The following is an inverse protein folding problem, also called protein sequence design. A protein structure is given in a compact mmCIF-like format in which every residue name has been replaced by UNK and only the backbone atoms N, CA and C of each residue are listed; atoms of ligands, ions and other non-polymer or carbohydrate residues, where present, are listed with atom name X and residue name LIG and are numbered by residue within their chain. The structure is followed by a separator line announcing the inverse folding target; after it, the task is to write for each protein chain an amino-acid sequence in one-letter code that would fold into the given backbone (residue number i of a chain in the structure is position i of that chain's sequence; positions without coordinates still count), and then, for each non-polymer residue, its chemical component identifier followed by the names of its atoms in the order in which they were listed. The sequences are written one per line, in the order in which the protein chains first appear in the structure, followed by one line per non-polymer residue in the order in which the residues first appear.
data_IF_583411868330
#
_entry.id   IF_583411868330
#
_cell.length_a   1.000
_cell.length_b   1.000
_cell.length_c   1.000
_cell.angle_alpha   90.00
_cell.angle_beta   90.00
_cell.angle_gamma   90.00
#
_symmetry.space_group_name_H-M   'P 1'
#
loop_
_entity.id
_entity.type
_entity.pdbx_description
1 polymer ?
#
# COMPACT_ATOMS: atom_id res chain seq x y z
N UNK A 1 -18.61 19.77 -10.41
CA UNK A 1 -18.49 19.29 -9.07
C UNK A 1 -17.17 19.28 -8.12
N UNK A 2 -16.29 20.16 -7.76
CA UNK A 2 -14.79 19.61 -7.42
C UNK A 2 -15.21 19.21 -5.97
N UNK A 3 -14.80 17.54 -6.22
CA UNK A 3 -14.11 16.60 -4.95
C UNK A 3 -13.38 17.34 -4.09
N UNK A 4 -13.62 18.09 -3.08
CA UNK A 4 -12.51 18.67 -2.15
C UNK A 4 -12.24 17.27 -1.72
N UNK A 5 -10.98 17.22 -2.23
CA UNK A 5 -9.97 16.37 -1.64
C UNK A 5 -9.95 16.70 -0.37
N UNK A 6 -9.99 15.62 0.85
CA UNK A 6 -9.51 16.33 2.25
C UNK A 6 -7.98 16.62 1.94
N UNK A 7 -7.04 17.35 3.01
CA UNK A 7 -6.45 17.97 2.68
C UNK A 7 -5.72 16.56 3.10
N UNK A 8 -4.40 16.30 2.20
CA UNK A 8 -3.86 14.79 2.98
C UNK A 8 -3.40 14.86 4.11
N UNK A 9 -3.64 13.84 4.93
CA UNK A 9 -3.26 13.43 6.35
C UNK A 9 -1.73 13.77 6.81
N UNK A 10 -1.50 14.17 8.11
CA UNK A 10 0.09 14.28 8.19
C UNK A 10 0.95 12.94 7.72
N UNK A 11 0.13 12.28 7.85
CA UNK A 11 0.49 10.72 8.41
C UNK A 11 0.38 10.48 6.30
N UNK A 12 -0.19 11.15 5.56
CA UNK A 12 -0.24 10.70 4.10
C UNK A 12 1.20 11.90 3.70
N UNK A 13 1.57 12.69 4.25
CA UNK A 13 2.35 13.69 3.39
C UNK A 13 3.77 13.16 4.00
N UNK A 14 3.88 12.10 5.13
CA UNK A 14 5.28 12.02 5.77
C UNK A 14 5.24 10.38 4.72
N UNK A 15 4.50 9.64 4.60
CA UNK A 15 4.55 8.58 3.78
C UNK A 15 4.84 8.93 2.22
N UNK A 16 4.72 10.08 1.86
CA UNK A 16 4.87 10.69 0.08
C UNK A 16 6.83 11.37 0.59
N UNK A 17 6.71 11.94 1.70
CA UNK A 17 8.20 12.60 1.61
C UNK A 17 9.03 11.35 1.70
N UNK A 18 8.92 10.08 2.89
CA UNK A 18 9.92 9.15 2.79
C UNK A 18 9.75 8.25 1.49
N UNK A 19 8.34 8.49 0.45
CA UNK A 19 9.13 7.20 -0.45
C UNK A 19 9.96 8.25 -1.31
N UNK A 20 9.83 9.67 -1.82
CA UNK A 20 10.56 10.60 -1.99
C UNK A 20 12.07 10.34 -2.09
N UNK A 21 12.30 10.37 -0.52
CA UNK A 21 13.90 10.39 0.02
C UNK A 21 14.08 9.08 -0.21
N UNK A 22 13.54 7.97 -0.30
CA UNK A 22 13.83 6.62 -0.47
C UNK A 22 14.59 6.68 -2.01
N UNK A 23 13.26 7.08 -3.06
CA UNK A 23 13.74 6.98 -4.50
C UNK A 23 14.92 8.20 -4.62
N UNK A 24 14.66 9.33 -3.87
CA UNK A 24 16.08 9.98 -4.30
C UNK A 24 17.43 9.03 -4.04
N UNK A 25 17.57 8.34 -2.93
CA UNK A 25 18.88 7.52 -2.73
C UNK A 25 18.80 6.38 -3.47
N UNK A 26 18.36 6.16 -4.46
CA UNK A 26 18.55 4.64 -5.19
C UNK A 26 17.69 3.53 -5.05
N UNK A 27 16.39 4.11 -3.55
CA UNK A 27 16.09 2.55 -3.35
C UNK A 27 15.42 2.27 -4.56
N UNK A 28 14.95 0.83 -4.11
CA UNK A 28 13.85 -0.19 -4.90
C UNK A 28 12.27 0.30 -4.62
N UNK A 29 11.57 0.51 -6.01
CA UNK A 29 10.41 0.92 -5.72
C UNK A 29 9.51 -0.85 -6.01
N UNK A 30 8.57 -0.73 -5.28
CA UNK A 30 8.24 -2.39 -5.38
C UNK A 30 6.59 -1.60 -5.20
N UNK A 31 5.81 -2.45 -6.49
CA UNK A 31 3.93 -2.10 -6.39
C UNK A 31 3.85 -3.13 -5.42
N UNK A 32 2.67 -2.82 -4.65
CA UNK A 32 1.96 -3.69 -3.48
C UNK A 32 0.76 -4.06 -3.99
N UNK A 33 -0.02 -5.38 -3.56
CA UNK A 33 -0.59 -5.55 -3.80
C UNK A 33 -1.83 -6.26 -2.67
N UNK A 34 -2.66 -6.20 -2.85
CA UNK A 34 -3.72 -6.90 -1.58
C UNK A 34 -4.74 -7.79 -2.43
N UNK A 35 -5.01 -9.05 -1.32
CA UNK A 35 -5.92 -9.83 -1.83
C UNK A 35 -6.64 -10.29 -0.62
N UNK A 36 -8.41 -10.48 -0.33
CA UNK A 36 -8.76 -11.20 0.64
C UNK A 36 -7.81 -12.54 0.71
N UNK A 37 -8.49 -13.25 1.88
CA UNK A 37 -7.90 -14.54 1.99
C UNK A 37 -8.73 -15.50 1.63
N UNK A 38 -8.51 -16.24 0.31
CA UNK A 38 -9.75 -17.22 -0.01
C UNK A 38 -9.46 -17.20 -1.74
N UNK A 39 -9.99 -16.13 -2.05
CA UNK A 39 -10.34 -15.67 -4.02
C UNK A 39 -8.32 -15.76 -4.00
N UNK A 40 -7.88 -15.98 -5.36
CA UNK A 40 -6.93 -15.66 -5.97
C UNK A 40 -6.58 -14.39 -6.82
N UNK A 41 -7.32 -13.50 -6.57
CA UNK A 41 -7.13 -11.91 -7.46
C UNK A 41 -6.32 -10.95 -6.39
N UNK A 42 -5.62 -10.47 -7.25
CA UNK A 42 -4.88 -9.32 -6.67
C UNK A 42 -5.21 -8.78 -6.87
N UNK A 43 -5.10 -7.05 -5.81
CA UNK A 43 -5.84 -5.86 -6.47
C UNK A 43 -4.36 -5.05 -5.78
N UNK A 44 -4.11 -3.90 -7.28
CA UNK A 44 -2.58 -3.11 -6.76
C UNK A 44 -3.64 -2.04 -5.65
N UNK A 45 -2.92 -1.76 -4.40
CA UNK A 45 -2.79 -0.83 -3.55
C UNK A 45 -1.87 0.43 -3.80
N UNK A 46 -0.91 0.71 -3.83
CA UNK A 46 0.17 1.71 -4.52
C UNK A 46 1.65 1.23 -4.32
N UNK A 47 2.60 1.99 -5.07
CA UNK A 47 3.72 1.68 -4.86
C UNK A 47 4.28 1.79 -3.29
N UNK A 48 5.34 1.47 -3.15
CA UNK A 48 5.88 1.06 -1.62
C UNK A 48 7.40 1.61 -2.02
N UNK A 49 8.65 2.56 -1.59
CA UNK A 49 9.92 2.72 -1.83
C UNK A 49 10.32 1.69 -0.80
N UNK A 50 11.94 1.05 -0.62
CA UNK A 50 12.87 0.13 0.19
C UNK A 50 13.87 0.79 -0.35
N UNK A 51 14.38 1.16 0.80
CA UNK A 51 16.39 1.39 0.85
C UNK A 51 16.92 -0.10 0.45
N UNK A 52 16.09 -1.09 0.67
CA UNK A 52 16.84 -2.81 0.38
C UNK A 52 15.40 -3.29 -0.38
N UNK A 53 15.48 -3.84 -1.07
CA UNK A 53 14.87 -4.77 -1.50
C UNK A 53 14.36 -6.35 -0.78
N UNK A 54 15.01 -6.68 0.32
CA UNK A 54 15.39 -7.31 1.75
C UNK A 54 14.63 -6.86 3.04
N UNK A 55 13.89 -5.76 2.94
CA UNK A 55 13.39 -4.98 3.22
C UNK A 55 12.45 -4.74 3.22
N UNK A 56 11.49 -4.95 2.15
CA UNK A 56 10.28 -4.85 1.72
C UNK A 56 9.27 -5.39 2.27
N UNK A 57 9.13 -6.58 2.88
CA UNK A 57 8.58 -7.59 3.83
C UNK A 57 8.32 -6.72 4.65
N UNK A 58 9.70 -6.02 6.01
CA UNK A 58 8.93 -4.65 7.02
C UNK A 58 8.87 -3.80 6.61
N UNK A 59 9.06 -3.06 5.41
CA UNK A 59 8.71 -2.16 4.90
C UNK A 59 6.85 -1.80 4.95
N UNK A 60 6.46 -3.31 4.09
CA UNK A 60 5.20 -3.44 4.35
C UNK A 60 4.21 -3.83 5.70
N UNK A 61 4.35 -4.29 6.65
CA UNK A 61 4.42 -4.14 7.43
C UNK A 61 4.15 -3.12 8.82
N UNK A 62 5.36 -2.33 8.53
CA UNK A 62 4.88 -1.15 9.22
C UNK A 62 4.15 -0.10 8.55
N UNK A 63 4.01 -0.03 7.48
CA UNK A 63 2.82 0.58 6.57
C UNK A 63 1.49 -0.24 6.36
N UNK A 64 1.07 -1.33 6.99
CA UNK A 64 0.18 -2.19 7.16
C UNK A 64 -1.06 -1.50 6.92
N UNK A 65 -1.14 -0.25 8.38
CA UNK A 65 -2.41 0.55 8.44
C UNK A 65 -2.67 1.56 7.43
N UNK A 66 -2.10 2.11 7.04
CA UNK A 66 -2.29 3.03 5.95
C UNK A 66 -2.63 1.97 4.58
N UNK A 67 -2.20 1.29 4.32
CA UNK A 67 -2.21 0.03 3.07
C UNK A 67 -3.91 -0.64 3.07
N UNK A 68 -3.80 -0.64 4.50
CA UNK A 68 -5.18 -1.60 4.69
C UNK A 68 -6.21 -0.67 4.67
N UNK A 69 -5.88 0.78 4.93
CA UNK A 69 -6.71 1.59 5.07
C UNK A 69 -7.24 2.24 3.12
N UNK A 70 -5.84 2.15 2.54
CA UNK A 70 -6.21 2.63 1.13
C UNK A 70 -6.71 1.75 0.26
N UNK A 71 -6.60 0.53 0.84
CA UNK A 71 -6.81 -0.87 -0.06
C UNK A 71 -8.46 -1.06 0.02
N UNK A 72 -9.05 -0.10 1.69
CA UNK A 72 -10.72 -0.63 1.79
C UNK A 72 -11.33 0.20 1.02
N UNK A 73 -10.97 1.22 0.85
CA UNK A 73 -11.58 2.33 0.35
C UNK A 73 -11.37 2.83 -1.41
N UNK A 74 -10.44 1.83 -1.98
CA UNK A 74 -10.21 0.93 -3.13
C UNK A 74 -11.37 0.44 -3.67
N UNK A 75 -11.16 -0.67 -2.71
CA UNK A 75 -11.76 -1.78 -2.71
C UNK A 75 -12.97 -2.51 -1.72
N UNK A 76 -14.07 -1.54 -1.38
CA UNK A 76 -14.60 -1.75 -0.31
C UNK A 76 -15.13 -3.22 0.08
N UNK A 77 -15.12 -3.90 -1.10
CA UNK A 77 -15.50 -5.56 -1.24
C UNK A 77 -14.55 -6.38 -0.07
N UNK A 78 -13.48 -5.98 -0.34
CA UNK A 78 -12.06 -6.41 0.88
C UNK A 78 -12.55 -6.51 2.23
N UNK A 79 -13.59 -5.78 2.31
CA UNK A 79 -14.15 -4.85 4.14
C UNK A 79 -15.08 -6.64 3.95
N UNK A 80 -15.79 -6.60 2.85
CA UNK A 80 -17.30 -7.52 3.09
C UNK A 80 -17.03 -8.90 2.99
N UNK A 81 -18.09 -9.41 3.32
CA UNK A 81 -17.90 -11.32 3.56
C UNK A 81 -17.43 -11.48 1.68
N UNK A 82 -16.41 -12.50 2.04
CA UNK A 82 -16.09 -13.73 2.59
C UNK A 82 -14.62 -12.95 2.94
N UNK A 83 -14.22 -11.98 2.82
CA UNK A 83 -12.68 -11.39 3.25
C UNK A 83 -12.68 -10.95 4.94
N UNK A 84 -14.01 -10.71 5.02
CA UNK A 84 -14.27 -9.71 6.34
C UNK A 84 -12.93 -8.54 7.21
N UNK A 85 -12.03 -8.58 6.09
CA UNK A 85 -11.10 -7.52 6.20
C UNK A 85 -10.09 -8.51 6.79
N UNK A 86 -10.21 -9.40 6.27
CA UNK A 86 -8.79 -10.78 6.27
C UNK A 86 -7.68 -10.23 4.91
N UNK A 87 -6.57 -9.80 4.78
CA UNK A 87 -5.91 -9.82 3.82
C UNK A 87 -4.71 -9.65 3.39
N UNK A 88 -4.09 -10.48 2.62
CA UNK A 88 -2.67 -10.47 2.41
C UNK A 88 -1.96 -9.69 1.52
N UNK A 89 -0.63 -9.56 1.63
CA UNK A 89 0.00 -8.82 0.92
C UNK A 89 0.89 -9.29 0.30
N UNK A 90 1.05 -9.00 -1.06
CA UNK A 90 1.88 -9.07 -1.83
C UNK A 90 2.62 -8.18 -2.53
N UNK A 91 3.79 -8.27 -3.38
CA UNK A 91 4.72 -7.11 -3.75
C UNK A 91 5.31 -7.79 -5.07
N UNK A 92 6.19 -6.64 -5.74
CA UNK A 92 6.64 -6.81 -7.04
C UNK A 92 7.58 -5.89 -6.99
N UNK A 93 9.13 -5.88 -7.64
CA UNK A 93 9.85 -5.04 -7.91
C UNK A 93 9.32 -4.20 -8.95
N UNK A 94 9.69 -2.96 -9.03
CA UNK A 94 9.07 -2.39 -9.96
C UNK A 94 10.71 -2.28 -11.20
N UNK A 95 10.53 -2.65 -11.88
CA UNK A 95 12.17 -1.80 -13.03
C UNK A 95 12.33 -0.93 -13.71
#
# INVERSE_FOLDING_TARGET
EQMKAKPPSAEEVAAAERFDAIVAKGGAIFEVFVRAAGPNQWFPVGPLASESPRNIKKEIWAAEKPLKEAAFKMYPALAKPPAFGRVEYGYRERD
#
